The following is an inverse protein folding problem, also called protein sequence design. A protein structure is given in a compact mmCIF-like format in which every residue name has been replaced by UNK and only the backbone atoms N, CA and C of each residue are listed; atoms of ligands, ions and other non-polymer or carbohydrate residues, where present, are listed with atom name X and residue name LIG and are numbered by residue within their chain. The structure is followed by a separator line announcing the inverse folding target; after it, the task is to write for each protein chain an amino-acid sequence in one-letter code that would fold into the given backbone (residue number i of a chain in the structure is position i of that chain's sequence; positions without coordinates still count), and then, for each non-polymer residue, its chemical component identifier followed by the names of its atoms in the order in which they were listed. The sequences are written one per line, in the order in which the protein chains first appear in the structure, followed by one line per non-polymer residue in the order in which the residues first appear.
data_IF_143966282373
#
_entry.id   IF_143966282373
#
_cell.length_a   1.000
_cell.length_b   1.000
_cell.length_c   1.000
_cell.angle_alpha   90.00
_cell.angle_beta   90.00
_cell.angle_gamma   90.00
#
_symmetry.space_group_name_H-M   'P 1'
#
loop_
_entity.id
_entity.type
_entity.pdbx_description
1 polymer ?
#
# COMPACT_ATOMS: atom_id res chain seq x y z
N UNK A 1 -3.19 17.36 2.80
CA UNK A 1 -2.26 16.76 4.12
C UNK A 1 -1.29 15.80 4.04
N UNK A 2 -1.35 15.56 3.35
CA UNK A 2 -0.81 14.48 2.41
C UNK A 2 0.94 13.61 2.41
N UNK A 3 1.65 14.75 3.27
CA UNK A 3 2.85 14.39 2.68
C UNK A 3 4.06 14.25 3.49
N UNK A 4 3.51 14.12 4.77
CA UNK A 4 4.74 14.08 5.97
C UNK A 4 5.73 13.00 5.74
N UNK A 5 5.15 11.82 5.17
CA UNK A 5 6.14 10.23 5.07
C UNK A 5 6.51 10.23 4.06
N UNK A 6 6.07 10.67 2.85
CA UNK A 6 6.52 10.67 1.25
C UNK A 6 7.70 11.60 1.36
N UNK A 7 7.46 12.22 2.17
CA UNK A 7 8.72 13.97 2.19
C UNK A 7 9.87 13.21 2.69
N UNK A 8 9.95 12.36 4.12
CA UNK A 8 10.91 12.03 5.64
C UNK A 8 11.63 10.78 4.81
N UNK A 9 10.59 9.90 3.20
CA UNK A 9 11.50 8.87 2.84
C UNK A 9 12.12 9.74 1.40
N UNK A 10 12.05 10.48 1.11
CA UNK A 10 12.35 11.06 0.09
C UNK A 10 13.63 12.12 0.49
N UNK A 11 13.60 12.99 1.20
CA UNK A 11 15.14 13.52 1.79
C UNK A 11 15.88 12.23 2.86
N UNK A 12 15.37 11.11 3.19
CA UNK A 12 16.56 9.85 3.81
C UNK A 12 17.25 9.22 2.47
N UNK A 13 16.11 9.01 1.70
CA UNK A 13 16.69 8.66 0.02
C UNK A 13 17.42 9.11 -0.51
N UNK A 14 17.86 10.84 -0.59
CA UNK A 14 18.40 11.47 -1.35
C UNK A 14 17.62 12.10 -2.42
N UNK A 15 16.49 11.94 -2.55
CA UNK A 15 15.73 12.59 -3.55
C UNK A 15 14.57 13.81 -3.30
N UNK A 16 14.33 14.03 -4.13
CA UNK A 16 12.93 15.47 -3.83
C UNK A 16 11.64 14.92 -3.92
N UNK A 17 10.56 14.85 -3.22
CA UNK A 17 9.96 14.33 -3.36
C UNK A 17 8.65 14.50 -4.33
N UNK A 18 9.02 15.28 -5.42
CA UNK A 18 8.47 14.70 -6.74
C UNK A 18 9.02 14.09 -7.55
N UNK A 19 10.83 13.64 -7.19
CA UNK A 19 11.47 13.54 -8.20
C UNK A 19 11.10 11.29 -7.81
N UNK A 20 10.60 11.10 -6.47
CA UNK A 20 10.46 9.77 -5.89
C UNK A 20 9.05 9.57 -6.29
N UNK A 21 7.92 10.64 -5.43
CA UNK A 21 6.67 9.95 -5.66
C UNK A 21 6.16 10.55 -7.05
N UNK A 22 5.11 9.61 -7.31
CA UNK A 22 3.98 10.00 -8.56
C UNK A 22 3.20 11.48 -8.05
N UNK A 23 2.44 12.42 -8.33
CA UNK A 23 2.26 13.40 -8.28
C UNK A 23 0.20 13.11 -7.92
N UNK A 24 -0.36 13.14 -6.40
CA UNK A 24 -1.29 12.57 -6.44
C UNK A 24 -1.20 11.25 -5.88
N UNK A 25 -2.82 10.22 -5.09
CA UNK A 25 -2.94 9.57 -4.86
C UNK A 25 -4.31 8.88 -5.19
N UNK A 26 -4.77 7.16 -5.44
CA UNK A 26 -5.83 6.93 -5.53
C UNK A 26 -6.21 6.40 -4.12
N UNK A 27 -7.84 6.99 -3.89
CA UNK A 27 -8.44 6.92 -2.49
C UNK A 27 -9.59 5.75 -3.18
N UNK A 28 -9.85 4.94 -2.24
CA UNK A 28 -11.18 4.75 -2.39
C UNK A 28 -11.71 4.08 -1.51
N UNK A 29 -12.99 4.42 -0.79
CA UNK A 29 -13.86 4.51 0.47
C UNK A 29 -14.06 3.00 0.31
N UNK A 30 -14.03 2.05 1.09
CA UNK A 30 -15.06 0.50 1.38
C UNK A 30 -16.29 1.27 1.87
N UNK A 31 -17.28 0.33 1.52
CA UNK A 31 -18.76 0.70 1.99
C UNK A 31 -19.18 -0.81 2.22
N UNK A 32 -18.66 -1.24 2.46
CA UNK A 32 -19.06 -2.77 2.89
C UNK A 32 -18.31 -3.94 3.34
N UNK A 33 -18.56 -5.10 4.46
CA UNK A 33 -17.31 -5.93 4.53
C UNK A 33 -17.26 -6.90 3.25
N UNK A 34 -18.06 -6.93 2.76
CA UNK A 34 -17.44 -8.09 1.07
C UNK A 34 -16.77 -6.74 0.05
N UNK A 35 -16.63 -5.62 0.43
CA UNK A 35 -15.90 -4.72 -0.15
C UNK A 35 -13.96 -4.48 0.19
N UNK A 36 -14.01 -5.00 1.36
CA UNK A 36 -12.94 -4.89 2.12
C UNK A 36 -12.41 -6.29 1.59
N UNK A 37 -13.01 -7.47 1.97
CA UNK A 37 -12.30 -8.79 2.00
C UNK A 37 -11.53 -9.19 -0.03
N UNK A 38 -12.28 -8.14 -1.15
CA UNK A 38 -12.11 -8.27 -2.45
C UNK A 38 -10.68 -7.67 -2.48
N UNK A 39 -10.84 -6.58 -1.71
CA UNK A 39 -9.52 -5.21 -1.81
C UNK A 39 -8.44 -5.89 -1.09
N UNK A 40 -8.38 -7.14 -0.06
CA UNK A 40 -7.56 -7.35 0.86
C UNK A 40 -6.90 -8.59 -0.75
N UNK A 41 -7.96 -8.99 -0.98
CA UNK A 41 -7.09 -10.31 -2.70
C UNK A 41 -6.95 -9.51 -3.41
N UNK A 42 -6.97 -8.52 -3.66
CA UNK A 42 -6.19 -7.38 -4.49
C UNK A 42 -5.45 -7.05 -4.30
N UNK A 43 -4.95 -6.49 -2.67
CA UNK A 43 -3.36 -6.28 -2.15
C UNK A 43 -2.66 -7.90 -2.48
N UNK A 44 -3.37 -8.32 -1.64
CA UNK A 44 -2.21 -9.83 -1.61
C UNK A 44 -1.95 -10.39 -3.27
N UNK A 45 -2.64 -10.33 -3.96
CA UNK A 45 -2.18 -11.40 -5.25
C UNK A 45 -1.76 -9.71 -6.38
N UNK A 46 -1.56 -8.09 -5.78
CA UNK A 46 -0.60 -7.50 -6.62
C UNK A 46 0.82 -7.90 -7.23
N UNK A 47 1.47 -8.31 -6.63
CA UNK A 47 3.28 -8.46 -6.35
C UNK A 47 3.11 -9.82 -7.78
N UNK A 48 2.07 -10.86 -7.60
CA UNK A 48 1.69 -11.89 -8.23
C UNK A 48 1.53 -11.44 -10.05
N UNK A 49 0.46 -10.25 -9.78
CA UNK A 49 0.23 -9.93 -11.16
C UNK A 49 1.19 -8.53 -11.70
N UNK A 50 2.27 -8.35 -10.97
CA UNK A 50 3.31 -7.46 -10.98
C UNK A 50 4.47 -8.66 -11.42
N UNK A 51 4.47 -9.72 -11.10
CA UNK A 51 5.11 -10.83 -11.76
C UNK A 51 6.62 -10.79 -10.83
N UNK A 52 6.53 -9.91 -9.72
CA UNK A 52 7.37 -10.04 -8.65
C UNK A 52 7.67 -11.48 -8.15
N UNK A 53 6.81 -12.16 -7.48
CA UNK A 53 6.52 -12.99 -6.89
C UNK A 53 5.58 -14.68 -8.08
N UNK A 54 5.75 -15.83 -7.95
CA UNK A 54 4.60 -16.71 -8.38
C UNK A 54 3.56 -17.33 -7.74
N UNK A 55 3.65 -17.13 -6.37
CA UNK A 55 2.44 -17.35 -5.53
C UNK A 55 2.38 -16.13 -3.98
N UNK A 56 1.55 -15.73 -4.00
CA UNK A 56 1.57 -14.01 -3.16
C UNK A 56 2.01 -14.39 -1.66
N UNK A 57 1.95 -16.04 -1.01
CA UNK A 57 2.81 -15.81 0.13
C UNK A 57 4.32 -15.67 -0.28
N UNK A 58 4.68 -15.67 -0.89
CA UNK A 58 6.17 -15.53 -1.37
C UNK A 58 6.70 -13.91 -1.38
N UNK A 59 5.64 -12.67 -0.95
CA UNK A 59 5.82 -11.46 -1.22
C UNK A 59 6.58 -11.25 0.61
N UNK A 60 7.49 -10.85 1.04
CA UNK A 60 7.77 -10.59 2.32
C UNK A 60 7.12 -9.12 2.45
N UNK A 61 6.82 -8.41 2.03
CA UNK A 61 6.65 -6.47 1.59
C UNK A 61 4.75 -6.29 2.00
N UNK A 62 4.14 -7.28 2.24
CA UNK A 62 2.64 -7.45 2.28
C UNK A 62 2.14 -6.71 3.57
N UNK A 63 2.90 -6.53 4.67
CA UNK A 63 1.97 -6.08 5.70
C UNK A 63 1.46 -7.07 6.51
N UNK A 64 0.59 -6.55 7.95
CA UNK A 64 -0.15 -7.56 8.49
C UNK A 64 -1.46 -6.79 8.53
N UNK A 65 -2.37 -7.37 8.51
CA UNK A 65 -3.70 -6.85 9.37
C UNK A 65 -3.93 -6.77 10.19
N UNK A 66 -3.29 -5.75 11.22
CA UNK A 66 -4.26 -5.65 12.93
C UNK A 66 -5.34 -5.23 13.47
N UNK A 67 -6.33 -6.04 14.11
CA UNK A 67 -7.65 -5.40 14.49
C UNK A 67 -7.49 -4.51 15.58
N UNK A 68 -7.71 -3.24 15.10
CA UNK A 68 -7.66 -2.20 16.13
C UNK A 68 -8.42 -1.88 17.06
N UNK A 69 -8.62 -2.27 18.22
CA UNK A 69 -9.63 -2.71 18.99
C UNK A 69 -9.37 -0.64 19.94
N UNK A 70 -10.71 -0.72 19.37
CA UNK A 70 -10.87 0.95 19.72
C UNK A 70 -11.70 1.21 21.11
N UNK A 71 -10.81 1.15 21.90
CA UNK A 71 -11.55 1.42 23.29
C UNK A 71 -12.33 3.11 23.30
#
# INVERSE_FOLDING_TARGET
MDGGLKRAIAVELGFRSRELWQPGFFDHVLRSDESCDEKWNYVTENPVRAGLVQIASEWPYQGEIVIIDRV
#
